data_IF_988151582042
#
_entry.id   IF_988151582042
#
_cell.length_a   1.000
_cell.length_b   1.000
_cell.length_c   1.000
_cell.angle_alpha   90.00
_cell.angle_beta   90.00
_cell.angle_gamma   90.00
#
_symmetry.space_group_name_H-M   'P 1'
#
loop_
_entity.id
_entity.type
_entity.pdbx_description
1 polymer ?
#
# COMPACT_ATOMS: atom_id res chain seq x y z
N UNK A 1 -45.36 -29.98 54.02
CA UNK A 1 -44.20 -30.66 53.63
C UNK A 1 -43.05 -29.56 53.89
N UNK A 2 -42.61 -28.90 54.80
CA UNK A 2 -40.99 -28.06 54.72
C UNK A 2 -40.04 -29.00 54.10
N UNK A 3 -39.51 -28.06 53.47
CA UNK A 3 -38.19 -28.28 53.42
C UNK A 3 -36.79 -27.29 52.85
N UNK A 4 -36.38 -26.29 53.65
CA UNK A 4 -35.16 -25.05 53.30
C UNK A 4 -34.01 -26.49 53.70
N UNK A 5 -32.86 -25.86 52.78
CA UNK A 5 -31.21 -26.30 53.22
C UNK A 5 -30.87 -25.07 52.72
N UNK A 6 -30.02 -24.51 52.75
CA UNK A 6 -29.23 -23.34 51.89
C UNK A 6 -27.11 -24.16 52.18
N UNK A 7 -26.42 -24.20 51.26
CA UNK A 7 -25.10 -24.12 50.92
C UNK A 7 -24.20 -23.20 51.25
N UNK A 8 -23.56 -22.82 52.61
CA UNK A 8 -22.80 -21.75 52.81
C UNK A 8 -21.23 -22.55 52.59
N UNK A 9 -20.47 -21.46 52.28
CA UNK A 9 -18.88 -22.01 52.00
C UNK A 9 -18.12 -20.84 51.21
N UNK A 10 -17.24 -20.36 52.02
CA UNK A 10 -16.37 -18.68 51.68
C UNK A 10 -14.92 -19.28 51.12
N UNK A 11 -14.52 -18.16 50.16
CA UNK A 11 -13.27 -18.32 50.30
C UNK A 11 -12.73 -17.12 49.41
N UNK A 12 -12.78 -15.77 50.37
CA UNK A 12 -10.61 -15.33 50.52
C UNK A 12 -10.65 -14.79 49.54
N UNK A 13 -10.55 -13.06 50.24
CA UNK A 13 -8.92 -12.48 49.73
C UNK A 13 -8.20 -12.18 48.32
N UNK A 14 -8.36 -11.15 47.89
CA UNK A 14 -7.87 -9.82 47.92
C UNK A 14 -7.70 -8.58 46.56
N UNK A 15 -7.48 -7.64 46.67
CA UNK A 15 -7.36 -6.43 45.90
C UNK A 15 -6.02 -6.65 44.93
N UNK A 16 -6.33 -6.77 43.51
CA UNK A 16 -5.07 -6.10 42.73
C UNK A 16 -4.93 -4.81 42.52
N UNK A 17 -4.26 -4.07 43.41
CA UNK A 17 -3.43 -3.16 43.07
C UNK A 17 -2.41 -3.49 41.81
N UNK A 18 -1.84 -3.18 41.25
CA UNK A 18 -0.87 -2.83 40.70
C UNK A 18 -1.33 -1.83 39.49
N UNK A 19 -0.61 -0.34 40.51
CA UNK A 19 0.64 0.56 39.23
C UNK A 19 0.19 0.78 38.13
N UNK A 20 -0.24 1.98 37.95
CA UNK A 20 0.42 2.90 36.45
C UNK A 20 1.50 3.06 36.62
N UNK A 21 2.13 2.94 35.18
CA UNK A 21 3.01 3.61 34.95
C UNK A 21 3.61 4.59 34.96
N UNK A 22 4.54 5.52 35.38
CA UNK A 22 5.29 6.50 35.75
C UNK A 22 5.51 7.14 34.45
N UNK A 23 5.16 8.13 34.20
CA UNK A 23 5.70 9.37 32.86
C UNK A 23 6.83 10.00 33.66
N UNK A 24 7.99 9.95 33.03
CA UNK A 24 9.07 11.19 33.46
C UNK A 24 8.96 11.18 31.77
N UNK A 25 9.22 12.76 31.39
CA UNK A 25 9.83 13.37 30.20
C UNK A 25 11.34 13.81 30.18
N UNK A 26 11.42 13.90 29.38
CA UNK A 26 12.97 15.47 29.10
C UNK A 26 14.36 14.14 28.48
N UNK A 27 14.48 14.88 27.77
CA UNK A 27 15.13 15.67 27.16
C UNK A 27 16.95 15.94 26.42
N UNK A 28 16.90 16.30 25.16
CA UNK A 28 18.25 16.14 24.65
C UNK A 28 18.15 16.35 23.05
N UNK A 29 18.51 17.53 22.11
CA UNK A 29 19.56 17.86 22.36
C UNK A 29 20.79 17.42 21.31
N UNK A 30 20.11 17.42 20.70
CA UNK A 30 20.27 18.80 19.13
C UNK A 30 21.89 18.91 18.62
N UNK A 31 21.91 19.10 17.30
CA UNK A 31 22.90 19.47 16.34
C UNK A 31 22.88 19.54 15.04
N UNK A 32 22.34 20.38 14.75
CA UNK A 32 22.59 21.07 13.19
C UNK A 32 23.91 21.20 13.42
N UNK A 33 24.72 20.83 12.09
CA UNK A 33 26.03 21.34 11.86
C UNK A 33 25.87 21.86 9.87
N UNK A 34 25.35 22.97 9.54
CA UNK A 34 25.92 23.84 8.88
C UNK A 34 26.92 23.35 7.77
N UNK A 35 26.63 23.95 6.39
CA UNK A 35 27.57 23.57 5.62
C UNK A 35 29.01 24.48 5.39
N UNK A 36 30.02 24.10 4.75
CA UNK A 36 31.16 24.30 3.76
C UNK A 36 31.32 23.20 2.13
N UNK A 37 31.32 23.66 0.89
CA UNK A 37 31.32 25.10 0.45
C UNK A 37 32.70 24.62 -0.57
N UNK A 38 32.63 24.54 -1.84
CA UNK A 38 33.50 24.98 -2.64
C UNK A 38 33.07 24.73 -4.38
N UNK A 39 33.00 26.03 -4.92
CA UNK A 39 32.67 25.88 -6.13
C UNK A 39 33.70 25.76 -7.46
N UNK A 40 33.45 25.38 -8.81
CA UNK A 40 33.87 25.68 -10.05
C UNK A 40 32.99 25.38 -11.00
N UNK A 41 32.23 26.41 -11.77
CA UNK A 41 31.86 26.86 -12.86
C UNK A 41 32.90 26.14 -14.18
N UNK A 42 31.96 26.29 -15.06
CA UNK A 42 32.06 25.45 -16.51
C UNK A 42 30.55 25.18 -17.57
N UNK A 43 31.10 27.03 -18.13
CA UNK A 43 29.50 26.99 -18.97
C UNK A 43 30.11 25.66 -19.99
N UNK A 44 28.50 25.38 -20.39
CA UNK A 44 28.19 25.05 -22.04
C UNK A 44 26.61 24.76 -21.94
N UNK A 45 25.67 25.66 -22.79
CA UNK A 45 24.08 25.73 -23.22
C UNK A 45 24.51 25.22 -24.67
N UNK A 46 23.55 23.87 -24.74
CA UNK A 46 23.11 23.76 -26.31
C UNK A 46 22.29 23.95 -26.26
N UNK A 47 22.24 24.95 -27.93
CA UNK A 47 21.30 25.25 -27.71
C UNK A 47 19.37 24.48 -28.49
N UNK A 48 18.66 25.43 -28.65
CA UNK A 48 16.71 24.74 -28.50
C UNK A 48 17.37 24.71 -30.59
N UNK A 49 16.83 23.06 -30.36
CA UNK A 49 16.32 22.99 -32.07
C UNK A 49 14.88 22.18 -31.99
N UNK A 50 14.03 23.22 -32.55
CA UNK A 50 12.82 23.00 -31.88
C UNK A 50 12.25 21.96 -33.07
N UNK A 51 11.01 21.53 -33.19
CA UNK A 51 10.00 21.08 -34.54
C UNK A 51 8.92 21.87 -34.51
N UNK A 52 8.64 22.66 -35.80
CA UNK A 52 7.88 23.63 -35.83
C UNK A 52 6.42 23.43 -36.04
N UNK A 53 5.03 23.73 -35.94
CA UNK A 53 3.91 23.24 -35.98
C UNK A 53 3.82 22.63 -37.32
N UNK A 54 3.21 21.25 -37.90
CA UNK A 54 2.67 21.21 -38.63
C UNK A 54 1.11 21.45 -38.68
N UNK A 55 0.90 22.57 -39.82
CA UNK A 55 -0.56 22.59 -39.93
C UNK A 55 -1.62 21.87 -39.93
N UNK A 56 -3.30 22.49 -39.13
CA UNK A 56 -4.38 22.25 -39.25
C UNK A 56 -4.99 22.15 -40.50
N UNK A 57 -5.02 21.39 -41.37
CA UNK A 57 -6.13 21.65 -42.50
C UNK A 57 -6.54 20.14 -43.07
N UNK A 58 -7.99 20.26 -42.29
CA UNK A 58 -9.58 19.79 -43.23
C UNK A 58 -9.22 18.50 -43.81
N UNK A 59 -9.92 17.32 -43.06
CA UNK A 59 -10.41 16.45 -43.54
C UNK A 59 -11.96 16.34 -42.36
N UNK A 60 -13.01 16.87 -43.60
CA UNK A 60 -14.42 16.51 -43.09
C UNK A 60 -15.03 15.10 -42.94
N UNK A 61 -14.83 14.64 -42.14
CA UNK A 61 -15.77 13.17 -41.57
C UNK A 61 -16.59 13.42 -40.35
N UNK A 62 -17.93 14.08 -40.81
CA UNK A 62 -19.54 13.48 -40.35
C UNK A 62 -19.24 12.34 -39.30
N UNK A 63 -20.09 13.05 -38.05
CA UNK A 63 -20.39 12.41 -36.92
C UNK A 63 -20.98 10.61 -37.04
N UNK A 64 -20.49 9.79 -36.96
CA UNK A 64 -21.34 8.65 -37.05
C UNK A 64 -20.90 7.76 -35.39
N UNK A 65 -22.56 7.81 -34.98
CA UNK A 65 -22.77 7.21 -33.88
C UNK A 65 -21.88 5.33 -33.43
N UNK A 66 -21.35 6.19 -31.94
CA UNK A 66 -21.40 4.48 -31.43
C UNK A 66 -20.13 3.51 -31.34
N UNK A 67 -19.26 4.47 -30.44
CA UNK A 67 -17.99 3.23 -30.18
C UNK A 67 -17.84 3.84 -28.88
N UNK A 68 -18.38 2.55 -27.76
CA UNK A 68 -17.90 2.49 -26.30
C UNK A 68 -16.31 3.04 -26.16
N UNK A 69 -16.58 3.38 -24.74
CA UNK A 69 -14.89 3.96 -24.48
C UNK A 69 -14.37 2.54 -24.67
N UNK A 70 -13.80 2.22 -25.06
CA UNK A 70 -12.93 0.79 -25.41
C UNK A 70 -11.62 1.20 -23.84
N UNK A 71 -12.24 0.39 -23.14
CA UNK A 71 -11.24 0.59 -21.92
C UNK A 71 -9.27 0.70 -22.36
N UNK A 72 -9.35 1.92 -22.44
CA UNK A 72 -7.60 2.11 -22.99
C UNK A 72 -6.72 1.37 -21.93
N UNK A 73 -5.97 0.00 -22.81
CA UNK A 73 -5.34 -1.01 -22.17
C UNK A 73 -4.22 -0.15 -21.92
N UNK A 74 -4.02 0.48 -20.92
CA UNK A 74 -2.67 1.31 -19.54
C UNK A 74 -2.01 0.44 -19.70
N UNK A 75 -0.68 0.78 -19.12
CA UNK A 75 0.55 -0.29 -19.32
C UNK A 75 0.03 -0.54 -18.40
N UNK A 76 0.24 -2.40 -18.55
CA UNK A 76 -0.08 -3.99 -18.40
C UNK A 76 0.94 -4.26 -17.00
N UNK A 77 0.83 -3.91 -15.67
CA UNK A 77 1.66 -4.25 -14.29
C UNK A 77 2.06 -5.59 -14.36
N UNK A 78 3.49 -5.35 -14.34
CA UNK A 78 4.10 -7.37 -14.11
C UNK A 78 4.62 -7.17 -12.75
N UNK A 79 4.64 -8.56 -12.01
CA UNK A 79 5.28 -8.92 -10.89
C UNK A 79 6.31 -8.49 -10.72
N UNK A 80 7.46 -8.14 -11.86
CA UNK A 80 9.01 -7.95 -11.79
C UNK A 80 8.84 -6.51 -11.00
N UNK A 81 7.59 -5.35 -11.83
CA UNK A 81 7.36 -4.50 -12.13
C UNK A 81 7.07 -4.24 -10.29
N UNK A 82 6.07 -4.46 -10.05
CA UNK A 82 5.24 -4.32 -8.61
C UNK A 82 6.49 -4.56 -7.52
N UNK A 83 7.23 -5.58 -7.93
CA UNK A 83 8.34 -5.72 -6.78
C UNK A 83 8.82 -5.00 -6.68
N UNK A 84 9.84 -4.24 -8.22
CA UNK A 84 10.98 -3.40 -8.04
C UNK A 84 10.17 -2.11 -7.16
N UNK A 85 9.42 -1.70 -7.81
CA UNK A 85 8.34 -0.36 -6.77
C UNK A 85 8.49 -0.52 -5.08
N UNK A 86 7.96 -1.70 -5.12
CA UNK A 86 7.84 -1.48 -3.35
C UNK A 86 8.80 -1.56 -3.05
N UNK A 87 9.75 -2.58 -3.08
CA UNK A 87 11.22 -2.55 -2.72
C UNK A 87 12.20 -1.34 -2.70
N UNK A 88 11.50 -0.46 -3.57
CA UNK A 88 12.38 0.84 -3.29
C UNK A 88 11.96 1.75 -2.36
N UNK A 89 10.85 1.26 -2.02
CA UNK A 89 10.09 1.99 -0.91
C UNK A 89 10.08 1.60 1.06
N UNK A 90 9.99 2.39 1.76
CA UNK A 90 9.83 2.17 2.95
C UNK A 90 8.40 1.15 3.77
N UNK A 91 7.44 1.63 2.14
CA UNK A 91 6.07 1.38 2.96
C UNK A 91 5.31 2.21 1.45
N UNK A 92 4.44 1.71 1.39
CA UNK A 92 3.43 1.80 -0.20
C UNK A 92 2.21 1.75 0.46
N UNK A 93 1.07 2.56 0.34
CA UNK A 93 -0.45 2.31 0.49
C UNK A 93 -0.66 2.03 -0.92
N UNK A 94 -1.97 1.53 -0.81
CA UNK A 94 -2.35 0.83 -2.35
C UNK A 94 -2.97 2.20 -2.74
N UNK A 95 -3.59 3.19 -2.40
CA UNK A 95 -3.57 4.07 -3.88
C UNK A 95 -2.47 4.47 -4.13
N UNK A 96 -1.28 4.12 -3.83
CA UNK A 96 -0.37 4.78 -4.60
C UNK A 96 0.02 3.53 -6.42
N UNK A 97 -0.06 2.51 -5.50
CA UNK A 97 -0.20 0.97 -6.94
C UNK A 97 -0.86 1.60 -7.94
N UNK A 98 -2.03 1.89 -7.63
CA UNK A 98 -2.64 2.63 -8.78
C UNK A 98 -2.63 3.81 -9.67
N UNK A 99 -2.24 4.71 -9.12
CA UNK A 99 -1.45 5.75 -9.61
C UNK A 99 -0.48 5.49 -10.42
N UNK A 100 0.52 4.74 -9.78
CA UNK A 100 2.07 4.57 -9.98
C UNK A 100 1.68 3.69 -11.64
N UNK A 101 0.94 2.58 -11.86
CA UNK A 101 0.68 1.45 -12.62
C UNK A 101 -0.72 1.73 -14.10
N UNK A 102 -0.93 3.15 -13.61
CA UNK A 102 -2.62 3.57 -14.30
C UNK A 102 -3.14 2.37 -14.43
N UNK A 103 -3.67 1.81 -13.08
CA UNK A 103 -4.77 0.51 -13.10
C UNK A 103 -6.11 1.30 -12.91
N UNK A 104 -6.31 0.76 -14.72
CA UNK A 104 -8.02 1.13 -14.98
C UNK A 104 -8.68 0.30 -14.69
N UNK A 105 -9.26 0.76 -13.42
CA UNK A 105 -10.16 -0.21 -12.80
C UNK A 105 -11.00 0.83 -11.48
N UNK A 106 -12.23 0.49 -11.24
CA UNK A 106 -13.25 1.46 -10.44
C UNK A 106 -12.78 1.11 -8.95
N UNK A 107 -12.78 2.42 -8.38
CA UNK A 107 -12.31 2.61 -6.91
C UNK A 107 -12.62 1.30 -5.82
N UNK A 108 -13.77 0.76 -6.36
CA UNK A 108 -14.47 -0.07 -5.37
C UNK A 108 -13.69 -1.31 -6.08
N UNK A 109 -12.97 -1.87 -6.76
CA UNK A 109 -12.53 -2.93 -7.56
C UNK A 109 -11.59 -3.63 -6.29
N UNK A 110 -12.06 -4.71 -5.81
CA UNK A 110 -11.51 -5.68 -4.98
C UNK A 110 -11.41 -6.73 -5.18
N UNK A 111 -10.01 -7.58 -4.86
CA UNK A 111 -9.78 -9.12 -5.50
C UNK A 111 -9.29 -9.66 -3.84
N UNK A 112 -9.98 -10.87 -3.76
CA UNK A 112 -9.25 -11.78 -2.53
C UNK A 112 -8.41 -12.77 -2.94
N UNK A 113 -7.38 -12.40 -1.76
CA UNK A 113 -6.40 -13.54 -1.87
C UNK A 113 -6.17 -14.35 -0.62
N UNK A 114 -6.34 -15.77 -1.32
CA UNK A 114 -6.38 -16.85 -0.42
C UNK A 114 -4.70 -17.15 0.30
N UNK A 115 -4.39 -16.44 1.49
CA UNK A 115 -2.97 -16.80 2.38
C UNK A 115 -3.33 -18.20 3.36
N UNK A 116 -2.86 -19.19 3.11
CA UNK A 116 -2.76 -20.55 4.13
C UNK A 116 -4.04 -20.31 4.15
N UNK A 117 -4.66 -20.52 5.37
CA UNK A 117 -6.02 -20.29 6.36
C UNK A 117 -6.95 -19.17 5.91
N UNK A 118 -6.33 -18.18 5.96
CA UNK A 118 -7.05 -16.67 5.76
C UNK A 118 -7.39 -15.91 4.11
N UNK A 119 -7.96 -15.45 4.04
CA UNK A 119 -8.64 -14.80 2.72
C UNK A 119 -8.05 -13.28 3.38
N UNK A 120 -7.05 -12.90 2.57
CA UNK A 120 -7.38 -10.95 2.50
C UNK A 120 -7.82 -10.09 1.29
N UNK A 121 -8.19 -9.30 1.42
CA UNK A 121 -9.02 -8.11 0.40
C UNK A 121 -7.91 -7.35 -0.06
N UNK A 122 -7.70 -7.13 -1.32
CA UNK A 122 -6.90 -5.81 -1.91
C UNK A 122 -7.62 -5.05 -2.63
N UNK A 123 -7.24 -3.84 -2.38
CA UNK A 123 -8.16 -2.87 -3.45
C UNK A 123 -7.67 -2.67 -4.64
N UNK A 124 -7.19 -3.86 -5.66
CA UNK A 124 -6.73 -4.00 -6.96
C UNK A 124 -7.45 -5.22 -7.52
N UNK A 125 -7.70 -4.62 -8.79
CA UNK A 125 -8.32 -5.50 -9.99
C UNK A 125 -7.92 -7.12 -9.83
N UNK A 126 -8.83 -7.90 -10.68
CA UNK A 126 -8.50 -9.20 -10.20
C UNK A 126 -6.58 -9.85 -11.04
N UNK A 127 -6.74 -9.16 -11.90
CA UNK A 127 -5.49 -9.18 -12.67
C UNK A 127 -4.30 -8.87 -12.02
N UNK A 128 -4.21 -7.43 -11.25
CA UNK A 128 -2.83 -6.71 -10.70
C UNK A 128 -2.84 -7.55 -9.21
N UNK A 129 -4.36 -7.92 -8.58
CA UNK A 129 -4.29 -8.64 -7.19
C UNK A 129 -3.71 -10.25 -7.25
N UNK A 130 -3.77 -10.74 -8.17
CA UNK A 130 -3.38 -11.96 -8.08
C UNK A 130 -1.55 -11.94 -8.69
N UNK A 131 -1.09 -10.82 -9.29
CA UNK A 131 -0.12 -10.79 -9.06
C UNK A 131 0.90 -9.94 -7.76
N UNK A 132 -0.19 -9.65 -6.73
CA UNK A 132 0.15 -8.89 -5.83
C UNK A 132 -0.25 -10.25 -4.66
N UNK A 133 -0.85 -11.40 -4.86
CA UNK A 133 -0.85 -12.38 -4.51
C UNK A 133 0.38 -13.35 -4.24
N UNK A 134 1.07 -13.58 -5.52
CA UNK A 134 2.14 -14.02 -5.96
C UNK A 134 3.12 -14.06 -4.93
N UNK A 135 3.42 -12.48 -5.02
CA UNK A 135 4.64 -12.18 -4.38
C UNK A 135 4.00 -12.02 -2.93
N UNK A 136 3.33 -12.11 -2.06
CA UNK A 136 2.59 -12.17 -0.61
C UNK A 136 2.92 -13.59 -0.56
N UNK A 137 2.49 -14.79 -1.05
CA UNK A 137 2.58 -15.91 -1.25
C UNK A 137 4.70 -16.72 -1.00
N UNK A 138 4.68 -15.56 -2.13
CA UNK A 138 6.21 -15.86 -2.56
C UNK A 138 7.04 -15.18 -1.12
N UNK A 139 6.61 -14.28 -0.13
CA UNK A 139 7.69 -14.28 1.18
C UNK A 139 8.04 -13.02 0.29
N UNK A 140 7.81 -12.22 -0.77
CA UNK A 140 8.98 -11.11 -1.09
C UNK A 140 8.75 -9.94 -0.53
N UNK A 141 7.01 -9.80 -0.08
CA UNK A 141 6.81 -8.42 -0.03
C UNK A 141 5.52 -8.87 1.35
N UNK A 142 5.42 -7.77 2.03
CA UNK A 142 4.78 -8.12 3.47
C UNK A 142 3.74 -6.31 3.65
N UNK A 143 2.47 -7.18 4.16
CA UNK A 143 1.23 -6.12 4.03
C UNK A 143 0.64 -5.56 5.24
N UNK A 144 0.12 -4.96 5.51
CA UNK A 144 -0.65 -4.16 6.55
C UNK A 144 -1.96 -4.36 6.38
N UNK A 145 -2.93 -5.01 7.61
CA UNK A 145 -3.90 -5.06 7.39
C UNK A 145 -5.07 -3.96 8.21
N UNK A 146 -5.99 -3.30 7.79
CA UNK A 146 -7.06 -2.69 8.48
C UNK A 146 -8.20 -3.95 8.89
N UNK A 147 -8.02 -4.02 10.01
CA UNK A 147 -9.21 -4.77 11.11
C UNK A 147 -10.40 -3.78 11.75
N UNK A 148 -10.97 -2.62 11.07
CA UNK A 148 -11.33 -1.68 11.20
C UNK A 148 -12.95 -2.44 10.76
N UNK A 149 -12.94 -2.84 9.87
CA UNK A 149 -14.26 -3.62 9.04
C UNK A 149 -13.61 -5.23 9.48
N UNK A 150 -14.60 -5.86 10.12
CA UNK A 150 -14.43 -7.75 10.75
C UNK A 150 -14.46 -7.76 9.18
N UNK A 151 -13.31 -7.64 7.59
CA UNK A 151 -13.21 -7.96 6.83
C UNK A 151 -11.82 -7.60 6.93
N UNK A 152 -10.80 -8.41 6.55
CA UNK A 152 -9.27 -7.81 6.68
C UNK A 152 -9.09 -7.45 5.04
N UNK A 153 -8.94 -6.10 5.14
CA UNK A 153 -8.43 -5.37 3.99
C UNK A 153 -6.94 -4.99 3.81
N UNK A 154 -6.36 -5.28 3.32
CA UNK A 154 -4.90 -4.65 2.72
C UNK A 154 -5.07 -3.19 2.87
N UNK A 155 -4.07 -2.34 3.43
CA UNK A 155 -4.11 -1.08 3.07
C UNK A 155 -2.69 -0.40 2.57
N UNK A 156 -1.33 -0.93 3.07
CA UNK A 156 -0.16 -0.49 2.45
C UNK A 156 0.74 -2.02 2.58
N UNK A 157 1.71 -1.94 1.99
CA UNK A 157 3.02 -2.57 1.96
C UNK A 157 4.13 -2.54 2.04
N UNK A 158 4.87 -3.51 2.36
CA UNK A 158 6.52 -3.08 2.80
C UNK A 158 7.14 -4.14 2.04
N UNK A 159 8.91 -3.82 1.76
CA UNK A 159 9.65 -5.21 1.27
C UNK A 159 10.21 -5.95 2.80
N UNK A 160 9.76 -7.60 2.02
CA UNK A 160 10.31 -8.17 2.80
C UNK A 160 12.08 -8.73 2.83
N UNK A 161 12.35 -9.12 3.46
CA UNK A 161 13.55 -9.97 3.27
C UNK A 161 13.33 -11.31 2.64
N UNK A 162 13.66 -11.88 1.20
CA UNK A 162 12.91 -13.27 0.85
C UNK A 162 13.38 -13.90 1.83
N UNK A 163 12.23 -15.14 2.33
CA UNK A 163 12.21 -15.72 3.57
C UNK A 163 12.71 -17.26 2.77
N UNK A 164 13.80 -18.19 3.41
CA UNK A 164 14.42 -19.30 2.50
C UNK A 164 13.17 -20.68 3.08
N UNK A 165 12.78 -21.18 1.84
CA UNK A 165 11.52 -22.16 2.14
C UNK A 165 12.55 -23.74 2.12
N UNK A 166 12.61 -24.25 2.70
CA UNK A 166 13.29 -25.74 2.91
C UNK A 166 12.76 -26.78 2.26
#
# INVERSE_FOLDING_TARGET
>A
MSQSAPGDGPAESRPAQIASPVSEPMNGAGSAAVATGSASAGLAVPAASGPAPAASGLTDRRPELGEAPGFSAGPVCTAPQLRRFIKSRPYVPMHELRRRFGINGSEDDVTGITLGTSTIFVGLPGREGSLLGELLRGGEVGYELSLDPRTPIVIGLYPMRPVARS
#
